data_IF_055920554553
#
_entry.id   IF_055920554553
#
_cell.length_a   1.000
_cell.length_b   1.000
_cell.length_c   1.000
_cell.angle_alpha   90.00
_cell.angle_beta   90.00
_cell.angle_gamma   90.00
#
_symmetry.space_group_name_H-M   'P 1'
#
loop_
_entity.id
_entity.type
_entity.pdbx_description
1 polymer ?
#
# COMPACT_ATOMS: atom_id res chain seq x y z
N UNK A 1 -7.61 -0.95 -3.03
CA UNK A 1 -7.66 0.67 -4.68
C UNK A 1 -8.04 -0.32 -5.72
N UNK A 2 -8.73 0.63 -6.75
CA UNK A 2 -9.57 0.08 -8.01
C UNK A 2 -8.11 -0.48 -8.73
N UNK A 3 -7.09 -0.17 -9.21
CA UNK A 3 -5.93 -0.37 -9.65
C UNK A 3 -5.35 -2.04 -9.50
N UNK A 4 -5.23 -1.85 -7.85
CA UNK A 4 -4.89 -3.19 -7.57
C UNK A 4 -5.65 -4.73 -7.66
N UNK A 5 -7.36 -3.90 -7.52
CA UNK A 5 -8.39 -5.03 -8.29
C UNK A 5 -8.56 -5.32 -9.47
N UNK A 6 -8.07 -4.21 -10.31
CA UNK A 6 -8.00 -4.63 -11.56
C UNK A 6 -7.08 -5.71 -12.12
N UNK A 7 -5.79 -5.30 -11.44
CA UNK A 7 -4.88 -6.00 -11.58
C UNK A 7 -5.26 -7.90 -10.76
N UNK A 8 -5.80 -7.92 -10.17
CA UNK A 8 -6.21 -9.03 -9.40
C UNK A 8 -7.36 -9.63 -10.28
N UNK A 9 -7.99 -8.84 -10.70
CA UNK A 9 -9.09 -9.65 -12.13
C UNK A 9 -8.96 -10.20 -13.09
N UNK A 10 -7.03 -9.57 -13.41
CA UNK A 10 -6.38 -10.16 -15.03
C UNK A 10 -7.03 -9.28 -15.77
N UNK A 11 -7.32 -8.16 -15.95
CA UNK A 11 -7.39 -6.96 -16.47
C UNK A 11 -6.18 -7.10 -17.55
N UNK A 12 -6.66 -6.82 -18.98
CA UNK A 12 -5.28 -6.46 -19.97
C UNK A 12 -4.77 -5.13 -19.50
N UNK A 13 -3.31 -5.01 -20.32
CA UNK A 13 -2.19 -4.13 -19.86
C UNK A 13 -3.00 -2.38 -20.21
N UNK A 14 -3.90 -2.93 -21.60
CA UNK A 14 -4.96 -1.78 -22.11
C UNK A 14 -5.71 -0.74 -21.18
N UNK A 15 -6.64 -1.86 -20.88
CA UNK A 15 -7.31 -1.34 -19.49
C UNK A 15 -6.49 -1.02 -18.01
N UNK A 16 -5.71 -1.87 -17.76
CA UNK A 16 -4.81 -1.35 -17.00
C UNK A 16 -4.21 0.08 -16.71
N UNK A 17 -4.18 0.32 -17.74
CA UNK A 17 -3.05 2.12 -17.91
C UNK A 17 -4.27 2.74 -18.29
N UNK A 18 -5.24 2.57 -18.59
CA UNK A 18 -6.47 3.62 -18.78
C UNK A 18 -6.52 3.60 -17.22
N UNK A 19 -7.23 2.72 -16.38
CA UNK A 19 -6.91 3.10 -15.06
C UNK A 19 -6.31 3.77 -14.20
N UNK A 20 -4.59 3.29 -14.80
CA UNK A 20 -3.72 4.05 -13.87
C UNK A 20 -3.55 5.35 -14.32
N UNK A 21 -4.12 5.54 -15.62
CA UNK A 21 -4.05 7.65 -16.07
C UNK A 21 -4.47 8.00 -15.23
N UNK A 22 -5.59 8.20 -14.54
CA UNK A 22 -6.15 8.96 -13.53
C UNK A 22 -4.94 9.41 -12.47
N UNK A 23 -4.27 8.35 -12.14
CA UNK A 23 -3.65 8.68 -10.53
C UNK A 23 -2.40 9.28 -10.65
N UNK A 24 -1.78 10.29 -10.09
CA UNK A 24 -1.03 10.78 -9.99
C UNK A 24 0.47 9.78 -9.48
N UNK A 25 -0.28 8.76 -8.43
CA UNK A 25 1.10 7.52 -8.31
C UNK A 25 -0.10 6.76 -7.84
N UNK A 26 1.28 5.44 -8.30
CA UNK A 26 0.27 4.28 -8.28
C UNK A 26 1.00 3.63 -6.50
N UNK A 27 0.26 2.93 -5.87
CA UNK A 27 0.33 2.77 -4.55
C UNK A 27 0.74 0.42 -4.80
N UNK A 28 2.16 0.18 -4.26
CA UNK A 28 2.26 -1.36 -4.01
C UNK A 28 2.37 -1.36 -2.29
N UNK A 29 1.98 -2.47 -1.55
CA UNK A 29 1.58 -2.78 -0.23
C UNK A 29 2.73 -3.88 0.38
N UNK A 30 3.10 -3.80 1.13
CA UNK A 30 3.94 -5.27 1.95
C UNK A 30 3.36 -6.57 1.27
N UNK A 31 3.40 -7.74 1.62
CA UNK A 31 3.08 -9.02 0.85
C UNK A 31 2.15 -9.37 2.22
N UNK A 32 2.85 -8.93 2.92
CA UNK A 32 2.02 -9.58 4.11
C UNK A 32 0.77 -8.58 4.77
N UNK A 33 0.52 -7.51 3.88
CA UNK A 33 -0.69 -6.53 4.11
C UNK A 33 -1.69 -7.88 3.42
N UNK A 34 -1.45 -8.07 1.91
CA UNK A 34 -2.56 -9.16 1.09
C UNK A 34 -2.46 -10.28 1.24
N UNK A 35 -2.02 -10.79 2.28
CA UNK A 35 -2.05 -12.28 3.11
C UNK A 35 -3.41 -12.92 3.00
N UNK A 36 -4.67 -12.03 3.36
CA UNK A 36 -5.75 -12.32 3.76
C UNK A 36 -6.43 -13.16 1.73
N UNK A 37 -5.48 -12.34 0.93
CA UNK A 37 -6.04 -12.96 -0.71
C UNK A 37 -5.49 -14.51 -0.60
N UNK A 38 -4.36 -14.48 -0.51
CA UNK A 38 -4.30 -16.38 -0.26
C UNK A 38 -5.20 -17.19 0.70
N UNK A 39 -5.57 -16.26 1.96
CA UNK A 39 -6.45 -17.19 3.09
C UNK A 39 -7.65 -17.40 2.05
N UNK A 40 -8.20 -16.53 1.63
CA UNK A 40 -9.58 -16.40 0.63
C UNK A 40 -9.77 -17.30 -0.79
N UNK A 41 -8.38 -18.05 -1.24
CA UNK A 41 -7.85 -18.44 -2.36
C UNK A 41 -8.27 -17.37 -3.34
N UNK A 42 -7.92 -16.25 -3.47
CA UNK A 42 -7.90 -15.07 -4.83
C UNK A 42 -6.53 -14.99 -5.37
N UNK A 43 -5.84 -15.71 -4.65
CA UNK A 43 -4.14 -15.99 -4.89
C UNK A 43 -3.71 -16.96 -4.46
N UNK A 44 -3.17 -17.71 -5.55
CA UNK A 44 -2.07 -18.70 -5.08
C UNK A 44 -1.22 -18.78 -4.01
N UNK A 45 -0.24 -17.91 -3.94
CA UNK A 45 0.57 -17.66 -2.78
C UNK A 45 1.29 -16.26 -2.89
N UNK A 46 2.25 -16.30 -2.17
CA UNK A 46 3.13 -15.01 -2.07
C UNK A 46 4.01 -15.07 -3.10
N UNK A 47 4.17 -15.33 -3.74
CA UNK A 47 4.76 -15.14 -5.20
C UNK A 47 3.90 -14.89 -6.41
N UNK A 48 2.96 -15.08 -6.06
CA UNK A 48 1.70 -14.91 -6.77
C UNK A 48 1.30 -13.10 -6.49
N UNK A 49 1.57 -12.81 -5.15
CA UNK A 49 1.75 -11.10 -4.66
C UNK A 49 2.50 -10.65 -4.96
N UNK A 50 3.53 -10.99 -5.01
CA UNK A 50 4.96 -10.17 -5.46
C UNK A 50 4.74 -10.00 -6.97
N UNK A 51 4.18 -10.57 -7.87
CA UNK A 51 3.82 -10.51 -9.22
C UNK A 51 2.71 -9.48 -9.60
N UNK A 52 1.93 -9.58 -8.57
CA UNK A 52 0.93 -8.50 -8.66
C UNK A 52 1.29 -7.02 -8.60
N UNK A 53 2.29 -6.90 -7.46
CA UNK A 53 3.00 -5.96 -7.10
C UNK A 53 3.95 -5.29 -8.49
N UNK A 54 4.86 -6.38 -9.18
CA UNK A 54 6.02 -6.26 -10.18
C UNK A 54 4.57 -5.76 -11.29
N UNK A 55 3.85 -6.42 -11.61
CA UNK A 55 3.16 -6.08 -12.95
C UNK A 55 2.71 -4.36 -12.66
N UNK A 56 2.40 -4.10 -11.01
CA UNK A 56 1.95 -2.45 -11.22
C UNK A 56 3.68 -1.67 -11.50
N UNK A 57 4.11 -2.26 -10.52
CA UNK A 57 5.60 -1.25 -10.88
C UNK A 57 5.83 -1.10 -12.30
N UNK A 58 6.03 -2.21 -13.22
CA UNK A 58 6.43 -2.09 -14.57
C UNK A 58 5.32 -1.15 -15.00
N UNK A 59 4.11 -1.61 -15.04
CA UNK A 59 3.21 -0.82 -15.70
C UNK A 59 3.70 1.04 -15.59
N UNK A 60 3.44 1.37 -14.36
CA UNK A 60 4.10 2.74 -13.86
C UNK A 60 5.18 3.23 -14.24
N UNK A 61 5.97 2.33 -14.71
CA UNK A 61 7.22 2.55 -15.12
C UNK A 61 7.15 3.42 -16.95
N UNK A 62 6.46 2.62 -17.30
CA UNK A 62 6.15 2.39 -19.11
C UNK A 62 5.43 3.65 -19.05
N UNK A 63 4.28 4.36 -18.03
CA UNK A 63 3.34 5.52 -18.20
C UNK A 63 4.31 6.30 -17.31
N UNK A 64 5.66 6.62 -16.69
CA UNK A 64 6.31 7.49 -16.24
C UNK A 64 5.31 7.91 -14.60
N UNK A 65 4.94 7.07 -13.95
CA UNK A 65 3.49 7.17 -12.69
C UNK A 65 5.17 6.87 -11.90
N UNK A 66 5.05 7.60 -10.65
CA UNK A 66 5.86 7.13 -9.38
C UNK A 66 5.12 6.69 -8.97
N UNK A 67 5.67 4.91 -8.55
CA UNK A 67 5.02 3.78 -7.72
C UNK A 67 5.51 3.94 -6.51
N UNK A 68 5.12 4.08 -5.47
CA UNK A 68 5.68 3.99 -3.79
C UNK A 68 4.75 2.84 -3.33
N UNK A 69 5.47 2.42 -2.02
CA UNK A 69 5.58 1.19 -1.37
C UNK A 69 4.51 1.85 0.52
N UNK A 70 3.39 1.68 -0.13
CA UNK A 70 2.71 1.90 1.10
C UNK A 70 2.21 1.32 2.35
N UNK A 71 2.52 1.32 3.86
CA UNK A 71 2.18 0.36 4.87
C UNK A 71 0.75 0.44 5.24
N UNK A 72 -0.26 1.04 4.82
CA UNK A 72 -1.75 0.95 4.92
C UNK A 72 -1.87 0.50 6.88
N UNK A 73 -1.13 1.93 7.75
CA UNK A 73 -0.68 1.57 8.96
C UNK A 73 -2.05 2.02 9.55
N UNK A 74 -2.39 1.02 10.48
CA UNK A 74 -3.60 1.45 11.77
C UNK A 74 -2.92 1.09 12.96
N UNK A 75 -1.64 0.76 13.35
CA UNK A 75 -1.11 1.17 14.80
C UNK A 75 0.01 1.04 14.32
N UNK A 76 1.02 1.30 15.82
CA UNK A 76 2.14 1.57 15.65
C UNK A 76 2.92 0.98 15.76
N UNK A 77 3.36 -0.09 17.32
CA UNK A 77 3.73 -1.01 16.93
C UNK A 77 3.16 -2.31 16.83
N UNK A 78 4.12 -3.44 16.32
CA UNK A 78 3.53 -4.62 16.18
C UNK A 78 2.34 -5.48 16.90
N UNK A 79 2.70 -5.57 18.45
CA UNK A 79 2.22 -5.20 19.43
C UNK A 79 0.61 -4.59 20.22
N UNK A 80 0.71 -3.74 19.29
CA UNK A 80 -0.41 -3.46 19.38
C UNK A 80 -1.89 -3.82 18.64
N UNK A 81 -1.44 -4.62 17.22
CA UNK A 81 -2.70 -5.36 16.92
C UNK A 81 -3.94 -5.94 18.00
N UNK A 82 -3.54 -5.74 18.93
CA UNK A 82 -3.99 -6.81 20.14
C UNK A 82 -5.33 -5.34 20.35
N UNK A 83 -5.51 -3.97 20.04
CA UNK A 83 -6.41 -3.33 20.42
C UNK A 83 -7.32 -3.43 18.98
N UNK A 84 -7.07 -3.48 17.92
CA UNK A 84 -7.24 -3.64 16.86
C UNK A 84 -8.68 -4.76 16.77
N UNK A 85 -7.82 -6.01 17.22
CA UNK A 85 -8.32 -7.32 17.03
C UNK A 85 -10.03 -7.18 18.35
N UNK A 86 -9.61 -6.27 19.25
CA UNK A 86 -10.45 -6.32 20.07
C UNK A 86 -11.75 -5.17 19.91
N UNK A 87 -11.47 -4.30 18.93
CA UNK A 87 -12.12 -3.40 18.89
C UNK A 87 -13.49 -3.80 17.66
N UNK A 88 -13.01 -4.59 16.22
CA UNK A 88 -12.71 -5.73 15.79
C UNK A 88 -14.17 -6.69 15.96
N UNK A 89 -13.84 -7.35 16.99
CA UNK A 89 -14.41 -8.19 17.59
C UNK A 89 -15.46 -7.27 18.24
N UNK A 90 -15.76 -6.61 18.77
CA UNK A 90 -16.74 -5.78 19.37
C UNK A 90 -17.61 -5.10 18.47
N UNK A 91 -17.06 -5.05 17.01
CA UNK A 91 -18.05 -4.91 15.67
C UNK A 91 -19.05 -6.09 14.63
N UNK A 92 -18.08 -6.95 15.61
CA UNK A 92 -19.14 -8.42 15.30
C UNK A 92 -18.20 -8.87 13.96
N UNK A 93 -17.05 -8.60 13.95
CA UNK A 93 -16.41 -9.37 12.23
C UNK A 93 -15.39 -10.56 13.01
N UNK A 94 -16.26 -11.33 12.45
CA UNK A 94 -15.98 -12.92 12.27
C UNK A 94 -14.21 -12.98 12.12
N UNK A 95 -13.49 -12.03 11.20
CA UNK A 95 -12.07 -12.50 11.28
C UNK A 95 -11.54 -11.76 11.99
N UNK A 96 -11.89 -11.25 13.23
CA UNK A 96 -11.03 -10.29 14.10
C UNK A 96 -9.76 -10.70 14.47
N UNK A 97 -9.22 -11.90 14.58
CA UNK A 97 -8.41 -13.21 15.13
C UNK A 97 -7.26 -13.34 13.82
N UNK A 98 -7.32 -12.69 12.88
CA UNK A 98 -6.99 -13.02 11.66
C UNK A 98 -5.99 -11.58 10.76
N UNK A 99 -6.18 -10.84 11.68
CA UNK A 99 -5.33 -9.66 10.94
C UNK A 99 -4.25 -9.24 10.37
N UNK A 100 -4.31 -8.63 9.01
CA UNK A 100 -2.82 -8.28 8.08
C UNK A 100 -2.14 -7.01 9.77
N UNK A 101 -0.68 -7.81 9.85
CA UNK A 101 0.19 -6.68 10.53
C UNK A 101 0.50 -5.01 9.95
N UNK A 102 -0.39 -4.33 10.02
CA UNK A 102 -0.78 -2.93 10.23
C UNK A 102 -0.35 -2.04 10.48
N UNK A 103 0.97 -2.47 11.17
CA UNK A 103 1.91 -1.62 11.95
C UNK A 103 2.77 -0.59 11.16
N UNK A 104 3.26 0.22 11.88
CA UNK A 104 4.10 1.44 11.19
C UNK A 104 5.64 0.82 10.77
N UNK A 105 5.96 0.56 9.45
CA UNK A 105 7.00 -0.39 9.21
C UNK A 105 8.53 0.81 9.14
N UNK A 106 9.69 0.17 10.11
CA UNK A 106 10.54 1.35 9.33
C UNK A 106 11.26 0.91 8.21
N UNK A 107 11.99 1.96 7.42
CA UNK A 107 12.43 1.77 6.13
C UNK A 107 13.30 0.71 5.92
N UNK A 108 13.83 -0.19 7.04
CA UNK A 108 15.32 -1.13 6.70
C UNK A 108 13.88 -2.49 6.56
N UNK A 109 12.72 -2.25 7.43
CA UNK A 109 12.23 -3.61 7.23
C UNK A 109 10.87 -3.43 5.89
N UNK A 110 10.71 -1.89 5.39
CA UNK A 110 9.66 -1.71 3.77
C UNK A 110 11.19 -2.06 2.95
N UNK A 111 12.64 -2.19 2.89
CA UNK A 111 13.37 -2.12 1.60
C UNK A 111 13.74 -3.79 1.96
N UNK A 112 13.16 -4.76 3.05
CA UNK A 112 13.58 -5.82 3.04
C UNK A 112 12.12 -6.52 2.41
N UNK A 113 11.47 -6.09 2.81
CA UNK A 113 9.88 -6.52 1.99
C UNK A 113 9.43 -6.36 0.38
N UNK A 114 9.83 -5.53 0.15
CA UNK A 114 10.18 -5.18 -1.43
C UNK A 114 11.69 -5.84 -1.58
N UNK A 115 12.30 -6.35 -1.23
CA UNK A 115 13.52 -6.87 -1.87
C UNK A 115 13.55 -7.42 -3.24
N UNK A 116 12.52 -8.42 -3.20
CA UNK A 116 12.46 -8.55 -4.57
C UNK A 116 12.62 -8.16 -5.85
N UNK A 117 11.93 -7.03 -6.32
CA UNK A 117 12.26 -6.10 -6.81
C UNK A 117 13.52 -5.55 -7.90
N UNK A 118 14.83 -6.42 -6.67
CA UNK A 118 15.78 -5.27 -7.06
C UNK A 118 16.45 -4.38 -5.94
N UNK A 119 17.48 -3.82 -5.71
CA UNK A 119 18.12 -3.10 -4.67
C UNK A 119 17.80 -1.82 -5.20
N UNK A 120 17.76 -1.60 -6.76
CA UNK A 120 17.71 -0.11 -7.41
C UNK A 120 15.78 0.17 -7.44
N UNK A 121 14.98 -0.65 -7.52
CA UNK A 121 13.80 -0.63 -7.78
C UNK A 121 13.12 -0.47 -6.18
N UNK A 122 13.65 -1.35 -5.57
CA UNK A 122 12.97 -1.29 -3.86
C UNK A 122 13.70 0.07 -3.61
N UNK A 123 14.97 0.77 -3.29
CA UNK A 123 15.41 2.13 -3.12
C UNK A 123 13.78 2.86 -3.66
N UNK A 124 13.72 3.20 -4.91
CA UNK A 124 12.93 3.98 -5.84
C UNK A 124 11.58 4.30 -4.96
N UNK A 125 11.14 2.57 -4.43
CA UNK A 125 9.36 2.78 -4.27
C UNK A 125 9.33 3.36 -2.84
N UNK A 126 10.33 2.28 -2.25
CA UNK A 126 10.44 2.76 -0.35
C UNK A 126 11.25 4.77 0.03
N UNK A 127 11.53 4.96 -0.42
CA UNK A 127 12.77 6.06 -0.64
C UNK A 127 12.66 7.04 -1.08
N UNK A 128 12.66 7.08 -2.39
CA UNK A 128 12.73 7.93 -3.21
C UNK A 128 11.23 8.46 -3.82
N UNK A 129 10.77 7.87 -4.83
CA UNK A 129 9.43 8.33 -5.31
C UNK A 129 8.56 8.89 -3.96
N UNK A 130 8.15 8.07 -2.67
CA UNK A 130 7.67 8.77 -1.42
C UNK A 130 7.79 9.77 -1.04
N UNK A 131 9.28 10.64 -0.98
CA UNK A 131 10.06 11.55 -0.75
C UNK A 131 9.92 12.28 -1.87
N UNK A 132 9.85 12.04 -3.13
CA UNK A 132 9.52 13.34 -3.83
C UNK A 132 7.80 13.74 -4.00
N UNK A 133 7.36 12.30 -3.47
CA UNK A 133 5.52 13.06 -3.27
C UNK A 133 5.71 13.81 -1.90
N UNK A 134 6.42 13.47 -1.00
CA UNK A 134 5.99 14.49 -0.03
C UNK A 134 6.76 16.24 0.04
N UNK A 135 7.94 15.88 -0.73
CA UNK A 135 8.23 17.23 -1.00
C UNK A 135 7.52 18.43 -2.13
N UNK A 136 6.68 17.45 -2.70
CA UNK A 136 5.69 18.01 -3.40
C UNK A 136 4.28 18.55 -2.97
N UNK A 137 4.46 18.20 -1.71
CA UNK A 137 2.98 18.77 -0.80
C UNK A 137 3.40 20.58 0.06
N UNK A 138 2.67 21.32 0.02
CA UNK A 138 3.35 22.44 0.61
C UNK A 138 2.43 22.55 1.48
N UNK A 139 2.99 22.84 2.75
CA UNK A 139 2.93 23.01 4.28
C UNK A 139 1.46 23.53 4.34
N UNK A 140 0.77 22.49 4.74
CA UNK A 140 -1.28 23.45 4.80
C UNK A 140 -1.26 23.29 6.73
N UNK A 141 -1.80 24.56 7.01
CA UNK A 141 -2.81 24.52 7.89
C UNK A 141 -4.22 24.28 8.69
N UNK A 142 -4.14 23.10 9.38
CA UNK A 142 -5.53 22.66 8.64
C UNK A 142 -6.63 23.38 9.82
N UNK A 143 -6.48 24.07 10.61
CA UNK A 143 -6.70 24.79 11.81
C UNK A 143 -6.20 25.84 11.92
N UNK A 144 -7.07 27.42 11.07
CA UNK A 144 -6.47 28.68 11.61
C UNK A 144 -6.56 29.20 13.43
N UNK A 145 -5.46 29.62 12.72
CA UNK A 145 -4.70 30.17 14.59
C UNK A 145 -6.47 30.77 15.37
N UNK A 146 -6.48 31.87 14.02
CA UNK A 146 -8.07 32.74 15.18
C UNK A 146 -9.02 32.29 15.24
N UNK A 147 -9.97 32.62 16.01
CA UNK A 147 -11.21 32.43 15.96
C UNK A 147 -11.75 33.49 15.03
N UNK A 148 -12.35 33.35 14.43
CA UNK A 148 -13.50 33.85 13.36
C UNK A 148 -15.09 34.10 14.14
N UNK A 149 -15.05 35.08 14.75
CA UNK A 149 -16.56 35.71 15.63
C UNK A 149 -17.54 35.83 14.46
N UNK A 150 -18.84 35.70 14.34
CA UNK A 150 -19.87 35.74 13.66
C UNK A 150 -20.12 37.34 13.33
#
# INVERSE_FOLDING_TARGET
>A
GEVYRAVLDGKSDEELKDIMNFYDYLEIQPITNNEFLINKGNVKDEDELRALNMKIYNLGRELNKPVVATGDVHFLDPQDEVFRRIIMAGQGFSDSSNQPPLYLKTTEEMLKEFSYLGGEASREVVITNPGEIADSIEVLKPIPDETYPP
#
